data_IF_552105352650
#
_entry.id   IF_552105352650
#
_cell.length_a   1.000
_cell.length_b   1.000
_cell.length_c   1.000
_cell.angle_alpha   90.00
_cell.angle_beta   90.00
_cell.angle_gamma   90.00
#
_symmetry.space_group_name_H-M   'P 1'
#
loop_
_entity.id
_entity.type
_entity.pdbx_description
1 polymer ?
#
# COMPACT_ATOMS: atom_id res chain seq x y z
N UNK A 1 24.49 34.29 -5.59
CA UNK A 1 24.05 33.42 -6.71
C UNK A 1 24.97 31.71 -6.27
N UNK A 2 25.79 32.43 -4.88
CA UNK A 2 26.41 30.48 -4.44
C UNK A 2 24.65 30.13 -3.72
N UNK A 3 23.65 30.75 -3.39
CA UNK A 3 23.05 30.17 -2.41
C UNK A 3 21.84 29.32 -3.15
N UNK A 4 21.51 29.22 -4.49
CA UNK A 4 20.48 28.63 -5.36
C UNK A 4 20.87 27.03 -5.17
N UNK A 5 22.32 26.47 -5.19
CA UNK A 5 22.72 25.55 -5.38
C UNK A 5 22.22 24.68 -4.19
N UNK A 6 22.01 25.20 -2.97
CA UNK A 6 21.42 24.26 -1.33
C UNK A 6 20.25 24.12 -1.42
N UNK A 7 19.26 24.84 -2.19
CA UNK A 7 17.87 24.56 -2.08
C UNK A 7 17.86 23.26 -3.42
N UNK A 8 18.12 23.18 -4.35
CA UNK A 8 17.96 22.28 -4.93
C UNK A 8 18.38 20.97 -4.75
N UNK A 9 19.61 20.80 -3.92
CA UNK A 9 20.11 19.58 -3.03
C UNK A 9 18.76 18.63 -1.66
N UNK A 10 18.08 20.21 -1.38
CA UNK A 10 17.20 19.75 -0.22
C UNK A 10 15.72 18.99 -0.57
N UNK A 11 15.66 19.39 -2.40
CA UNK A 11 14.49 18.90 -3.05
C UNK A 11 14.63 17.33 -2.99
N UNK A 12 16.09 16.72 -3.58
CA UNK A 12 16.35 15.40 -4.28
C UNK A 12 16.54 14.46 -2.95
N UNK A 13 16.22 14.96 -1.45
CA UNK A 13 16.23 13.83 -0.42
C UNK A 13 14.76 13.51 -0.27
N UNK A 14 13.76 13.73 -0.23
CA UNK A 14 12.57 12.99 0.15
C UNK A 14 11.92 12.59 -1.33
N UNK A 15 11.94 10.98 -1.29
CA UNK A 15 11.39 10.34 -2.19
C UNK A 15 10.01 10.08 -1.35
N UNK A 16 8.83 10.64 -2.76
CA UNK A 16 7.35 10.40 -2.35
C UNK A 16 7.06 9.39 -2.77
N UNK A 17 6.17 8.38 -1.18
CA UNK A 17 5.41 7.48 -1.66
C UNK A 17 4.79 7.25 -2.70
N UNK A 18 4.37 8.24 -3.88
CA UNK A 18 3.78 8.27 -5.05
C UNK A 18 4.53 7.83 -5.83
N UNK A 19 5.81 7.65 -5.71
CA UNK A 19 7.04 7.34 -6.75
C UNK A 19 7.07 5.87 -6.50
N UNK A 20 6.60 5.41 -5.89
CA UNK A 20 6.03 3.25 -6.26
C UNK A 20 5.04 3.40 -7.06
N UNK A 21 5.11 2.61 -7.80
CA UNK A 21 3.67 2.15 -9.06
C UNK A 21 2.82 1.17 -7.65
N UNK A 22 1.64 1.05 -8.42
CA UNK A 22 0.75 -0.34 -8.02
C UNK A 22 1.39 -1.49 -7.46
N UNK A 23 2.23 -1.99 -8.54
CA UNK A 23 3.17 -3.32 -8.32
C UNK A 23 3.83 -3.61 -7.50
N UNK A 24 4.41 -2.44 -7.51
CA UNK A 24 5.93 -2.62 -6.39
C UNK A 24 4.84 -2.60 -5.19
N UNK A 25 4.24 -1.61 -4.84
CA UNK A 25 3.04 -1.21 -3.25
C UNK A 25 2.79 -2.75 -3.18
N UNK A 26 1.62 -3.53 -4.40
CA UNK A 26 1.02 -4.82 -4.31
C UNK A 26 2.25 -5.47 -3.68
N UNK A 27 3.50 -5.89 -4.22
CA UNK A 27 4.55 -6.73 -4.13
C UNK A 27 5.14 -6.48 -2.34
N UNK A 28 5.29 -5.49 -2.39
CA UNK A 28 5.63 -5.32 -0.74
C UNK A 28 4.13 -5.82 0.06
N UNK A 29 2.89 -5.04 0.03
CA UNK A 29 2.23 -6.02 0.58
C UNK A 29 1.95 -7.02 0.65
N UNK A 30 2.53 -8.30 0.11
CA UNK A 30 2.64 -9.63 -0.41
C UNK A 30 3.14 -9.67 0.60
N UNK A 31 4.29 -9.27 0.71
CA UNK A 31 5.53 -10.07 1.39
C UNK A 31 5.22 -9.39 3.15
N UNK A 32 4.83 -8.77 3.25
CA UNK A 32 4.60 -8.01 4.11
C UNK A 32 3.33 -9.08 5.09
N UNK A 33 2.33 -9.40 4.58
CA UNK A 33 1.37 -9.92 4.96
C UNK A 33 1.57 -11.73 5.37
N UNK A 34 2.70 -11.84 4.61
CA UNK A 34 3.30 -13.01 4.62
C UNK A 34 2.34 -14.01 4.63
N UNK A 35 1.18 -14.59 3.68
CA UNK A 35 0.23 -15.47 3.89
C UNK A 35 -0.16 -16.17 2.82
N UNK A 36 0.03 -18.06 2.72
CA UNK A 36 -0.43 -18.51 1.63
C UNK A 36 -1.66 -18.64 1.88
N UNK A 37 -2.45 -19.18 3.12
CA UNK A 37 -4.14 -18.76 3.11
C UNK A 37 -4.73 -17.48 2.46
N UNK A 38 -4.72 -16.00 2.99
CA UNK A 38 -4.82 -15.36 2.49
C UNK A 38 -3.76 -14.06 1.71
N UNK A 39 -3.30 -14.65 0.70
CA UNK A 39 -2.92 -13.74 -0.10
C UNK A 39 -3.32 -12.13 0.25
N UNK A 40 -2.20 -11.76 0.13
CA UNK A 40 -2.23 -10.08 0.48
C UNK A 40 -2.68 -9.61 1.63
N UNK A 41 -3.52 -10.73 2.46
CA UNK A 41 -3.85 -10.20 4.06
C UNK A 41 -5.53 -9.93 3.32
N UNK A 42 -6.26 -10.31 1.95
CA UNK A 42 -7.31 -10.97 1.84
C UNK A 42 -9.09 -11.78 2.40
N UNK A 43 -8.98 -11.35 3.47
CA UNK A 43 -9.73 -12.53 3.91
C UNK A 43 -11.10 -12.94 3.18
N UNK A 44 -11.61 -12.07 2.52
CA UNK A 44 -13.01 -12.47 1.98
C UNK A 44 -13.13 -11.88 0.39
N UNK A 45 -11.98 -13.39 -0.06
CA UNK A 45 -12.18 -13.85 -1.26
C UNK A 45 -13.70 -14.36 -1.46
N UNK A 46 -14.13 -13.90 -1.67
CA UNK A 46 -15.78 -13.96 -2.04
C UNK A 46 -15.32 -14.66 -4.01
N UNK A 47 -14.97 -16.05 -4.28
CA UNK A 47 -14.81 -15.60 -5.87
C UNK A 47 -16.21 -15.86 -6.85
N UNK A 48 -16.31 -14.36 -6.83
CA UNK A 48 -16.90 -14.07 -8.04
C UNK A 48 -16.15 -13.42 -8.98
N UNK A 49 -15.67 -14.11 -10.11
CA UNK A 49 -14.93 -13.32 -11.13
C UNK A 49 -15.75 -12.71 -12.22
N UNK A 50 -16.03 -11.34 -11.28
CA UNK A 50 -16.53 -10.94 -12.34
C UNK A 50 -15.50 -10.24 -13.83
N UNK A 51 -14.71 -10.74 -13.61
CA UNK A 51 -13.44 -10.51 -14.61
C UNK A 51 -14.17 -10.90 -16.30
N UNK A 52 -14.79 -12.26 -16.15
CA UNK A 52 -15.02 -13.11 -17.15
C UNK A 52 -13.81 -14.03 -17.82
N UNK A 53 -12.36 -13.55 -16.54
CA UNK A 53 -11.28 -14.38 -16.96
C UNK A 53 -11.56 -15.59 -15.77
N UNK A 54 -10.43 -16.63 -16.37
CA UNK A 54 -9.84 -17.26 -15.16
C UNK A 54 -8.62 -17.18 -14.39
N UNK A 55 -9.10 -16.76 -13.48
CA UNK A 55 -8.26 -16.61 -12.63
C UNK A 55 -7.76 -17.22 -11.21
N UNK A 56 -6.48 -17.63 -11.10
CA UNK A 56 -6.44 -18.30 -10.03
C UNK A 56 -6.46 -17.55 -8.49
N UNK A 57 -6.45 -18.04 -7.36
CA UNK A 57 -6.66 -17.71 -6.51
C UNK A 57 -5.72 -16.15 -6.46
N UNK A 58 -4.61 -16.29 -6.00
CA UNK A 58 -3.55 -15.39 -5.95
C UNK A 58 -3.67 -14.42 -7.15
N UNK A 59 -3.79 -14.89 -8.06
CA UNK A 59 -4.15 -13.89 -9.02
C UNK A 59 -5.43 -12.62 -9.00
N UNK A 60 -6.29 -13.64 -8.33
CA UNK A 60 -7.82 -12.65 -7.84
C UNK A 60 -7.26 -11.53 -6.87
N UNK A 61 -6.72 -12.45 -5.89
CA UNK A 61 -6.25 -11.25 -4.39
C UNK A 61 -5.04 -10.04 -4.99
N UNK A 62 -4.42 -10.21 -5.78
CA UNK A 62 -3.79 -9.58 -6.78
C UNK A 62 -4.40 -8.51 -7.72
N UNK A 63 -4.96 -8.79 -8.64
CA UNK A 63 -6.47 -8.06 -8.69
C UNK A 63 -7.33 -7.25 -7.93
N UNK A 64 -7.67 -7.74 -7.02
CA UNK A 64 -8.25 -6.53 -5.48
C UNK A 64 -7.10 -5.81 -4.75
N UNK A 65 -5.99 -6.11 -4.59
CA UNK A 65 -5.17 -5.46 -3.57
C UNK A 65 -4.34 -3.94 -5.28
N UNK A 66 -4.50 -4.34 -5.65
CA UNK A 66 -3.97 -3.54 -7.11
C UNK A 66 -5.18 -2.51 -7.02
N UNK A 67 -6.53 -2.99 -7.25
CA UNK A 67 -7.46 -2.13 -7.10
C UNK A 67 -7.46 -0.89 -5.69
N UNK A 68 -7.18 -2.11 -4.38
CA UNK A 68 -7.56 -0.93 -3.68
C UNK A 68 -6.52 0.11 -3.22
N UNK A 69 -5.27 -0.12 -3.73
CA UNK A 69 -4.02 0.51 -4.11
C UNK A 69 -4.54 1.96 -4.80
N UNK A 70 -5.15 1.79 -5.78
CA UNK A 70 -5.39 2.37 -7.03
C UNK A 70 -6.71 3.76 -6.64
N UNK A 71 -7.57 2.57 -6.10
CA UNK A 71 -8.45 3.54 -5.56
C UNK A 71 -8.61 4.81 -4.37
N UNK A 72 -7.40 4.07 -3.62
CA UNK A 72 -6.85 4.98 -2.08
C UNK A 72 -6.32 5.97 -2.56
N UNK A 73 -5.24 5.61 -3.93
CA UNK A 73 -4.70 7.04 -4.33
C UNK A 73 -5.48 8.01 -4.80
N UNK A 74 -6.86 7.93 -5.83
CA UNK A 74 -7.44 8.90 -5.46
C UNK A 74 -8.39 9.40 -4.49
N UNK A 75 -8.76 8.40 -3.51
CA UNK A 75 -8.89 9.09 -1.95
C UNK A 75 -7.89 10.06 -1.21
N UNK A 76 -6.76 9.71 -1.07
CA UNK A 76 -5.71 10.43 -0.67
C UNK A 76 -5.89 11.80 -1.62
N UNK A 77 -5.93 11.90 -2.95
CA UNK A 77 -5.76 13.13 -3.80
C UNK A 77 -6.95 14.15 -3.45
N UNK A 78 -8.08 13.52 -3.28
CA UNK A 78 -9.09 13.95 -2.97
C UNK A 78 -9.45 14.48 -1.75
N UNK A 79 -9.50 14.01 -0.93
CA UNK A 79 -9.45 14.39 0.99
C UNK A 79 -8.13 13.90 1.46
N UNK A 80 -7.57 12.48 1.61
CA UNK A 80 -6.87 12.09 2.33
C UNK A 80 -5.96 12.65 3.41
N UNK A 81 -4.98 13.54 2.14
CA UNK A 81 -4.35 14.75 2.86
C UNK A 81 -4.31 15.55 3.42
N UNK A 82 -5.32 15.39 3.44
CA UNK A 82 -5.78 16.40 4.40
C UNK A 82 -5.88 15.93 6.11
N UNK A 83 -6.12 14.60 6.10
CA UNK A 83 -5.51 14.31 7.31
C UNK A 83 -4.42 13.15 7.84
N UNK A 84 -3.99 12.84 6.53
CA UNK A 84 -2.90 11.70 6.63
C UNK A 84 -1.59 12.55 5.86
N UNK A 85 -0.41 12.14 6.72
CA UNK A 85 0.43 13.02 6.17
C UNK A 85 1.42 12.49 4.89
N UNK A 86 1.44 11.03 4.66
CA UNK A 86 1.26 10.42 3.11
C UNK A 86 0.46 9.47 2.94
N UNK A 87 0.66 9.12 1.56
CA UNK A 87 -0.34 8.43 0.86
C UNK A 87 0.13 6.64 1.59
N UNK A 88 0.98 6.73 1.77
CA UNK A 88 0.92 5.01 2.80
C UNK A 88 0.11 4.88 4.02
N UNK A 89 0.37 6.16 4.82
CA UNK A 89 -0.10 6.16 6.22
C UNK A 89 -2.05 6.15 5.48
N UNK A 90 -2.32 6.87 5.04
CA UNK A 90 -4.10 6.73 4.34
C UNK A 90 -3.95 5.29 4.00
N UNK A 91 -3.19 4.65 3.31
CA UNK A 91 -3.58 3.58 2.92
C UNK A 91 -3.41 2.47 3.68
N UNK A 92 -2.89 2.72 4.75
CA UNK A 92 -2.76 1.33 5.90
C UNK A 92 -3.98 1.62 6.65
N UNK A 93 -4.30 2.64 6.77
CA UNK A 93 -5.81 3.35 7.78
C UNK A 93 -6.87 2.49 6.91
N UNK A 94 -6.79 2.55 5.36
CA UNK A 94 -7.57 1.69 4.77
C UNK A 94 -7.76 0.08 4.43
N UNK A 95 -6.53 -0.03 4.51
CA UNK A 95 -6.39 -1.59 4.43
C UNK A 95 -6.87 -2.23 5.25
N UNK A 96 -5.89 -1.96 6.45
CA UNK A 96 -6.89 -2.57 7.60
C UNK A 96 -6.36 -1.49 8.85
N UNK A 97 -7.53 -1.03 9.55
CA UNK A 97 -7.07 -0.08 10.51
C UNK A 97 -6.79 -1.12 11.88
N UNK A 98 -5.89 -0.41 12.68
CA UNK A 98 -5.57 -0.62 13.80
C UNK A 98 -6.87 -1.71 14.86
N UNK A 99 -7.22 -3.00 15.12
CA UNK A 99 -7.65 -3.50 16.41
C UNK A 99 -9.15 -3.84 15.23
N UNK A 100 -9.02 -4.05 13.52
CA UNK A 100 -9.94 -4.18 12.38
C UNK A 100 -9.94 -5.65 13.34
N UNK A 101 -11.35 -6.32 12.50
CA UNK A 101 -11.78 -7.94 12.77
C UNK A 101 -10.59 -8.16 12.73
N UNK A 102 -10.00 -7.66 11.34
CA UNK A 102 -8.37 -9.01 10.82
C UNK A 102 -7.49 -8.61 11.39
N UNK A 103 -7.10 -7.77 12.48
CA UNK A 103 -6.05 -7.58 13.39
C UNK A 103 -6.71 -7.54 15.11
N UNK A 104 -6.75 -8.84 15.47
CA UNK A 104 -7.74 -8.87 16.87
C UNK A 104 -6.62 -8.38 18.08
N UNK A 105 -4.95 -8.81 17.33
CA UNK A 105 -3.92 -7.90 18.62
C UNK A 105 -3.08 -6.87 18.43
N UNK A 106 -3.77 -6.57 17.80
CA UNK A 106 -3.55 -4.37 17.22
C UNK A 106 -1.68 -4.81 16.30
N UNK A 107 -1.76 -6.37 15.82
CA UNK A 107 -0.19 -6.40 15.14
C UNK A 107 0.22 -5.43 13.57
N UNK A 108 -1.30 -4.92 13.24
CA UNK A 108 -1.39 -3.94 12.04
C UNK A 108 -0.64 -2.80 12.25
N UNK A 109 -0.23 -2.25 12.96
CA UNK A 109 0.67 -1.13 13.61
C UNK A 109 1.59 -1.29 13.07
N UNK A 110 2.61 -2.72 12.66
CA UNK A 110 3.96 -2.31 11.94
C UNK A 110 3.72 -2.88 10.29
N UNK A 111 2.46 -3.00 10.27
CA UNK A 111 2.07 -3.04 8.81
C UNK A 111 2.82 -1.94 7.99
N UNK A 112 2.50 -0.76 8.13
CA UNK A 112 3.09 0.72 8.21
C UNK A 112 4.75 0.27 7.64
N UNK A 113 5.11 -0.09 8.57
CA UNK A 113 6.58 -0.42 9.30
C UNK A 113 7.38 -1.09 8.24
N UNK A 114 6.42 -2.17 8.05
CA UNK A 114 7.37 -3.08 7.30
C UNK A 114 7.11 -3.25 6.16
N UNK A 115 5.79 -2.40 5.23
CA UNK A 115 5.49 -2.22 3.77
C UNK A 115 6.51 -0.89 3.10
N UNK A 116 6.98 0.01 4.21
CA UNK A 116 7.50 1.15 3.72
C UNK A 116 9.21 0.76 3.59
N UNK A 117 9.93 -0.38 4.86
CA UNK A 117 11.04 -1.39 4.34
C UNK A 117 10.84 -1.99 3.19
N UNK A 118 10.06 -2.60 2.90
CA UNK A 118 10.17 -3.64 1.84
C UNK A 118 10.32 -2.60 0.42
N UNK A 119 9.49 -1.73 0.17
CA UNK A 119 9.46 -0.54 -0.83
C UNK A 119 10.83 0.41 -0.44
N UNK A 120 11.35 -0.01 0.48
CA UNK A 120 13.31 0.73 -0.03
C UNK A 120 14.20 -0.07 -0.51
N UNK A 121 13.66 -1.63 0.04
CA UNK A 121 14.45 -2.69 -0.45
C UNK A 121 14.77 -2.74 -2.06
N UNK A 122 13.63 -2.17 -2.21
CA UNK A 122 13.53 -2.64 -4.23
C UNK A 122 13.85 -1.34 -4.79
N UNK A 123 14.63 -0.10 -4.17
CA UNK A 123 15.96 0.44 -4.99
C UNK A 123 17.10 -0.01 -5.16
#
# INVERSE_FOLDING_TARGET
MKNIFIVVLLILISVPAWSFTNDEIADAIFKAENSSEYPYGIKSLKYENRTGRSLTKLEWARFICKNTIRNNRKRYADYGYKKYASYLEFLASRYCPKNCDNDPRGLNKHWLKNVKYLLEDVK
#
